data_IF_104115023471
#
_entry.id   IF_104115023471
#
_cell.length_a   1.000
_cell.length_b   1.000
_cell.length_c   1.000
_cell.angle_alpha   90.00
_cell.angle_beta   90.00
_cell.angle_gamma   90.00
#
_symmetry.space_group_name_H-M   'P 1'
#
loop_
_entity.id
_entity.type
_entity.pdbx_description
1 polymer ?
#
# COMPACT_ATOMS: atom_id res chain seq x y z
N UNK A 1 5.23 12.10 8.82
CA UNK A 1 4.34 12.71 7.70
C UNK A 1 4.80 13.87 7.28
N UNK A 2 4.33 14.74 8.23
CA UNK A 2 4.22 16.27 8.06
C UNK A 2 5.04 17.04 7.66
N UNK A 3 6.65 16.56 7.80
CA UNK A 3 7.55 17.31 7.05
C UNK A 3 7.81 16.88 5.72
N UNK A 4 7.30 15.78 5.07
CA UNK A 4 7.08 15.14 3.66
C UNK A 4 6.77 15.54 3.06
N UNK A 5 5.10 15.87 3.59
CA UNK A 5 4.09 16.43 3.31
C UNK A 5 4.25 18.09 2.42
N UNK A 6 4.67 18.85 3.90
CA UNK A 6 4.71 19.73 3.59
C UNK A 6 5.99 20.48 2.40
N UNK A 7 7.06 19.74 2.42
CA UNK A 7 7.95 19.21 1.76
C UNK A 7 7.60 19.11 0.07
N UNK A 8 7.25 18.38 0.08
CA UNK A 8 6.16 17.54 -1.22
C UNK A 8 5.75 18.91 -1.82
N UNK A 9 4.43 19.68 -0.93
CA UNK A 9 3.54 20.51 -1.54
C UNK A 9 4.58 21.70 -1.70
N UNK A 10 5.61 21.94 -0.92
CA UNK A 10 6.75 23.14 -1.62
C UNK A 10 7.10 22.67 -3.01
N UNK A 11 7.72 21.48 -3.44
CA UNK A 11 7.89 20.83 -4.77
C UNK A 11 6.60 20.83 -5.79
N UNK A 12 5.76 20.66 -5.36
CA UNK A 12 4.54 20.99 -6.81
C UNK A 12 4.46 22.61 -6.70
N UNK A 13 4.86 23.10 -5.64
CA UNK A 13 4.52 25.01 -6.03
C UNK A 13 5.63 25.23 -6.79
N UNK A 14 6.70 24.94 -6.65
CA UNK A 14 7.89 25.15 -7.65
C UNK A 14 8.30 24.94 -8.87
N UNK A 15 7.34 23.64 -8.92
CA UNK A 15 7.05 23.15 -10.33
C UNK A 15 6.05 23.61 -11.15
N UNK A 16 5.22 24.61 -10.10
CA UNK A 16 4.20 25.30 -10.67
C UNK A 16 2.78 24.23 -11.01
N UNK A 17 2.58 23.03 -10.43
CA UNK A 17 1.75 21.90 -10.18
C UNK A 17 0.62 22.34 -9.29
N UNK A 18 -0.29 22.58 -9.79
CA UNK A 18 -1.82 22.65 -8.90
C UNK A 18 -2.04 21.15 -8.04
N UNK A 19 -1.65 21.22 -6.57
CA UNK A 19 -2.20 20.57 -5.50
C UNK A 19 -3.83 20.11 -6.16
N UNK A 20 -4.21 18.91 -6.13
CA UNK A 20 -5.30 17.99 -6.78
C UNK A 20 -4.94 16.43 -6.52
N UNK A 21 -5.79 15.68 -7.02
CA UNK A 21 -5.64 14.36 -6.93
C UNK A 21 -4.38 13.82 -7.37
N UNK A 22 -3.48 13.85 -8.81
CA UNK A 22 -2.20 13.63 -9.01
C UNK A 22 -1.31 13.60 -7.49
N UNK A 23 -1.42 14.59 -7.37
CA UNK A 23 0.01 15.19 -6.49
C UNK A 23 -1.04 14.49 -5.21
N UNK A 24 -1.77 14.18 -4.72
CA UNK A 24 -1.94 13.29 -3.66
C UNK A 24 -1.16 11.68 -4.09
N UNK A 25 -1.93 11.43 -5.24
CA UNK A 25 -1.13 10.00 -5.58
C UNK A 25 0.32 10.17 -5.79
N UNK A 26 1.18 11.14 -6.27
CA UNK A 26 2.78 11.22 -6.45
C UNK A 26 2.65 11.39 -4.77
N UNK A 27 2.29 11.77 -3.66
CA UNK A 27 2.80 11.96 -2.50
C UNK A 27 2.90 10.88 -1.79
N UNK A 28 1.64 9.92 -1.96
CA UNK A 28 1.49 8.81 -1.38
C UNK A 28 2.55 7.77 -2.05
N UNK A 29 2.54 8.03 -3.25
CA UNK A 29 3.54 7.15 -3.59
C UNK A 29 4.95 7.00 -3.13
N UNK A 30 5.53 8.53 -2.96
CA UNK A 30 6.77 8.99 -2.28
C UNK A 30 6.87 8.43 -0.77
N UNK A 31 5.50 8.94 -0.33
CA UNK A 31 5.88 7.95 1.32
C UNK A 31 5.81 6.58 1.53
N UNK A 32 5.34 5.56 0.43
CA UNK A 32 4.98 4.27 0.99
C UNK A 32 6.20 3.64 0.00
N UNK A 33 6.79 4.53 -0.98
CA UNK A 33 7.90 3.94 -1.20
C UNK A 33 8.97 2.83 -0.38
N UNK A 34 9.33 4.12 0.43
CA UNK A 34 10.31 3.27 1.29
C UNK A 34 9.87 2.38 2.18
N UNK A 35 8.59 1.97 2.61
CA UNK A 35 8.28 1.05 3.05
C UNK A 35 8.49 -0.35 2.36
N UNK A 36 7.46 -0.16 0.97
CA UNK A 36 7.73 -1.31 0.24
C UNK A 36 8.83 -1.68 -0.33
N UNK A 37 9.98 -0.90 -0.29
CA UNK A 37 11.80 -1.33 -0.58
C UNK A 37 12.38 -1.74 0.06
N UNK A 38 11.73 -1.90 1.64
CA UNK A 38 12.26 -2.44 2.88
C UNK A 38 11.62 -3.71 2.68
N UNK A 39 10.25 -3.77 2.76
CA UNK A 39 9.85 -4.90 3.06
C UNK A 39 10.14 -5.86 1.83
N UNK A 40 10.26 -5.46 0.14
CA UNK A 40 10.65 -6.47 -1.05
C UNK A 40 12.03 -6.46 -0.73
N UNK A 41 12.73 -5.91 -0.52
CA UNK A 41 14.24 -6.26 -0.22
C UNK A 41 14.57 -7.69 0.86
N UNK A 42 13.72 -7.23 2.36
CA UNK A 42 14.00 -8.37 3.17
C UNK A 42 13.14 -9.62 2.56
N UNK A 43 12.22 -9.95 1.99
CA UNK A 43 12.09 -10.70 1.28
C UNK A 43 12.68 -11.10 -0.10
N UNK A 44 13.38 -10.65 -0.67
CA UNK A 44 14.86 -10.87 -2.03
C UNK A 44 15.82 -11.50 -0.87
N UNK A 45 16.19 -11.17 0.44
CA UNK A 45 17.33 -11.55 1.21
C UNK A 45 17.23 -13.03 1.91
N UNK A 46 15.64 -13.37 1.74
CA UNK A 46 15.63 -14.55 2.07
C UNK A 46 15.03 -15.89 1.08
N UNK A 47 15.32 -15.50 -0.23
CA UNK A 47 15.19 -16.29 -1.19
C UNK A 47 17.04 -17.21 -1.11
N UNK A 48 16.74 -18.89 -1.60
CA UNK A 48 17.66 -19.13 -1.93
C UNK A 48 18.43 -18.76 -3.26
N UNK A 49 20.06 -18.26 -3.31
CA UNK A 49 20.27 -17.94 -4.39
C UNK A 49 20.52 -18.76 -5.41
N UNK A 50 20.48 -20.14 -4.59
CA UNK A 50 20.99 -21.49 -5.85
C UNK A 50 20.05 -22.30 -6.79
N UNK A 51 18.40 -21.25 -5.71
CA UNK A 51 17.49 -21.67 -6.99
C UNK A 51 17.53 -20.88 -8.71
N UNK A 52 18.00 -19.58 -8.47
CA UNK A 52 18.61 -19.03 -9.98
C UNK A 52 19.93 -19.79 -10.46
N UNK A 53 21.06 -20.10 -9.43
CA UNK A 53 21.98 -20.93 -10.43
C UNK A 53 21.72 -21.78 -11.18
N UNK A 54 20.54 -22.84 -10.13
CA UNK A 54 19.60 -24.05 -11.10
C UNK A 54 19.06 -23.97 -12.20
N UNK A 55 18.50 -22.46 -12.39
CA UNK A 55 17.78 -22.18 -13.63
C UNK A 55 18.83 -21.87 -14.35
N UNK A 56 19.85 -21.31 -14.64
CA UNK A 56 21.18 -21.24 -15.46
C UNK A 56 21.66 -22.43 -15.40
N UNK A 57 21.95 -23.20 -14.78
CA UNK A 57 22.24 -24.75 -15.04
C UNK A 57 21.29 -25.18 -16.06
N UNK A 58 20.28 -25.01 -16.06
CA UNK A 58 18.87 -25.33 -17.35
C UNK A 58 19.03 -24.94 -18.29
N UNK A 59 20.38 -23.77 -18.59
CA UNK A 59 20.17 -22.94 -19.73
C UNK A 59 19.25 -21.46 -19.96
N UNK A 60 18.55 -21.35 -18.71
CA UNK A 60 17.83 -20.27 -18.63
C UNK A 60 18.61 -19.20 -18.95
N UNK A 61 18.25 -18.04 -19.59
CA UNK A 61 18.97 -16.28 -19.52
C UNK A 61 18.38 -16.00 -18.42
N UNK A 62 19.03 -14.83 -18.04
CA UNK A 62 18.78 -14.00 -16.20
C UNK A 62 17.43 -13.69 -16.48
N UNK A 63 16.46 -13.02 -17.72
CA UNK A 63 15.34 -12.58 -17.76
C UNK A 63 14.76 -13.53 -17.49
N UNK A 64 15.08 -14.89 -17.97
CA UNK A 64 14.11 -16.35 -17.86
C UNK A 64 14.00 -16.69 -16.39
N UNK A 65 14.99 -16.55 -15.80
CA UNK A 65 15.23 -17.02 -14.27
C UNK A 65 14.78 -15.76 -13.62
N UNK A 66 15.01 -14.69 -13.96
CA UNK A 66 13.49 -14.03 -12.91
C UNK A 66 12.03 -13.93 -13.09
N UNK A 67 11.60 -13.75 -14.32
CA UNK A 67 10.49 -14.06 -14.38
C UNK A 67 9.69 -15.50 -14.02
N UNK A 68 10.47 -16.41 -14.39
CA UNK A 68 9.88 -17.93 -13.94
C UNK A 68 10.19 -18.48 -12.91
N UNK A 69 11.63 -17.73 -11.72
CA UNK A 69 11.87 -18.11 -10.51
C UNK A 69 11.72 -17.40 -9.44
N UNK A 70 12.73 -16.09 -9.85
CA UNK A 70 12.54 -15.51 -8.66
C UNK A 70 11.46 -14.34 -8.52
N UNK A 71 10.89 -13.92 -9.59
CA UNK A 71 9.40 -12.84 -9.63
C UNK A 71 8.13 -14.05 -8.98
N UNK A 72 8.01 -15.23 -9.34
CA UNK A 72 6.83 -16.00 -8.61
C UNK A 72 7.45 -16.43 -7.06
N UNK A 73 8.49 -15.97 -6.86
CA UNK A 73 9.07 -16.55 -5.38
C UNK A 73 8.88 -15.23 -4.80
N UNK A 74 9.33 -14.21 -4.99
CA UNK A 74 8.48 -12.65 -4.97
C UNK A 74 7.43 -12.12 -4.67
N UNK A 75 6.32 -12.73 -5.37
CA UNK A 75 5.10 -12.80 -5.57
C UNK A 75 4.31 -12.42 -3.81
N UNK A 76 4.25 -13.30 -3.24
CA UNK A 76 3.70 -13.26 -2.00
C UNK A 76 4.40 -12.29 -1.16
N UNK A 77 5.88 -11.50 -0.87
CA UNK A 77 6.20 -10.43 -0.60
C UNK A 77 6.00 -9.18 -0.95
N UNK A 78 5.66 -8.93 -2.44
CA UNK A 78 5.21 -7.97 -3.06
C UNK A 78 3.48 -7.64 -2.70
N UNK A 79 3.26 -8.93 -2.39
CA UNK A 79 1.59 -9.01 -2.03
C UNK A 79 1.76 -8.21 -0.60
N UNK A 80 2.56 -8.72 0.37
CA UNK A 80 2.45 -8.20 1.78
C UNK A 80 2.71 -6.61 1.62
N UNK A 81 3.84 -6.65 0.79
CA UNK A 81 4.52 -4.79 0.83
C UNK A 81 3.58 -4.36 0.64
N UNK A 82 2.55 -4.71 -0.63
CA UNK A 82 1.16 -3.55 -1.14
C UNK A 82 0.18 -3.62 -0.03
N UNK A 83 -0.10 -4.81 0.45
CA UNK A 83 -1.11 -4.88 1.80
C UNK A 83 -0.79 -3.57 2.65
N UNK A 84 0.48 -3.53 2.90
CA UNK A 84 1.48 -2.61 4.06
C UNK A 84 0.71 -1.33 3.26
N UNK A 85 1.70 -0.83 2.35
CA UNK A 85 1.63 0.19 1.63
C UNK A 85 0.12 0.87 1.88
N UNK A 86 -0.47 0.18 0.98
CA UNK A 86 -1.91 0.06 1.18
C UNK A 86 -3.03 0.34 2.34
N UNK A 87 -2.54 -0.17 3.59
CA UNK A 87 -3.19 0.23 5.10
C UNK A 87 -2.49 1.73 5.53
N UNK A 88 -1.01 2.20 4.88
CA UNK A 88 -0.52 3.26 5.68
C UNK A 88 -1.04 4.36 4.40
N UNK A 89 -1.77 4.29 3.66
CA UNK A 89 -2.08 5.54 2.36
C UNK A 89 -3.25 5.35 2.53
N UNK A 90 -4.24 4.52 3.26
CA UNK A 90 -5.56 4.61 3.28
C UNK A 90 -5.91 5.62 4.30
N UNK A 91 -5.38 5.26 5.79
CA UNK A 91 -5.69 6.02 7.21
C UNK A 91 -4.72 7.37 6.90
N UNK A 92 -3.80 7.75 6.02
CA UNK A 92 -3.25 9.19 6.07
C UNK A 92 -3.75 9.91 5.40
N UNK A 93 -4.24 11.20 6.62
CA UNK A 93 -4.88 12.40 6.43
C UNK A 93 -4.07 13.33 6.52
N UNK A 94 -2.36 13.63 6.70
CA UNK A 94 -1.74 14.53 7.07
C UNK A 94 -0.79 14.97 5.48
N UNK A 95 -0.48 13.72 4.65
CA UNK A 95 0.05 13.89 3.46
C UNK A 95 -0.87 14.31 2.62
N UNK A 96 -2.15 13.81 2.41
CA UNK A 96 -3.65 14.39 1.74
C UNK A 96 -3.54 16.04 1.70
N UNK A 97 -3.37 16.09 3.52
CA UNK A 97 -3.94 17.78 3.49
C UNK A 97 -2.84 18.69 2.90
N UNK A 98 -1.55 18.27 3.06
CA UNK A 98 -0.88 18.86 2.68
C UNK A 98 -1.14 19.38 0.82
N UNK A 99 -1.32 18.05 0.41
CA UNK A 99 -1.61 17.73 -1.12
C UNK A 99 -2.26 17.82 -1.97
N UNK A 100 -3.61 18.08 -1.58
CA UNK A 100 -4.82 17.64 -1.86
C UNK A 100 -5.59 19.09 -2.86
N UNK A 101 -4.73 20.16 -2.02
CA UNK A 101 -5.93 21.43 -2.92
C UNK A 101 -7.33 21.20 -2.74
N UNK A 102 -8.35 21.52 -3.52
CA UNK A 102 -9.72 20.87 -3.01
C UNK A 102 -10.42 19.72 -3.26
N UNK A 103 -9.16 18.87 -3.71
CA UNK A 103 -9.86 17.59 -3.63
C UNK A 103 -10.04 16.53 -2.06
N UNK A 104 -10.83 16.15 -1.60
CA UNK A 104 -11.07 15.86 -0.66
C UNK A 104 -11.15 14.22 -0.57
N UNK A 105 -10.56 13.66 0.14
CA UNK A 105 -10.42 11.79 0.50
C UNK A 105 -11.35 12.26 1.79
N UNK A 106 -11.39 10.68 2.17
CA UNK A 106 -12.99 10.14 3.38
C UNK A 106 -12.07 10.13 5.23
N UNK A 107 -10.40 10.22 5.12
CA UNK A 107 -9.64 10.61 6.05
C UNK A 107 -9.61 11.96 6.50
N UNK A 108 -9.44 12.67 5.04
CA UNK A 108 -9.66 14.73 5.40
C UNK A 108 -11.05 15.33 5.35
N UNK A 109 -11.94 14.41 5.03
CA UNK A 109 -13.17 15.00 5.28
C UNK A 109 -13.53 14.73 6.79
N UNK A 110 -13.23 13.26 7.29
CA UNK A 110 -13.53 12.82 8.76
C UNK A 110 -12.85 13.88 9.76
N UNK A 111 -11.89 14.04 9.57
CA UNK A 111 -10.90 15.22 10.37
C UNK A 111 -11.23 16.51 10.13
N UNK A 112 -11.18 17.31 9.29
CA UNK A 112 -12.19 18.76 8.67
C UNK A 112 -13.58 18.05 9.99
N UNK A 113 -14.40 17.39 9.56
CA UNK A 113 -15.64 17.34 10.21
C UNK A 113 -15.74 17.26 11.85
N UNK A 114 -14.83 16.44 12.05
CA UNK A 114 -14.68 16.16 14.04
C UNK A 114 -14.26 17.55 14.27
N UNK A 115 -13.78 18.33 13.47
CA UNK A 115 -13.17 20.15 14.37
C UNK A 115 -14.84 20.63 14.17
N UNK A 116 -15.95 20.54 13.58
CA UNK A 116 -16.87 20.77 13.61
C UNK A 116 -18.13 20.23 13.65
N UNK A 117 -18.14 19.25 14.48
CA UNK A 117 -19.29 18.35 14.63
C UNK A 117 -19.87 17.31 13.62
N UNK A 118 -19.42 16.20 13.59
CA UNK A 118 -19.70 15.11 13.07
C UNK A 118 -20.55 14.92 12.53
N UNK A 119 -20.82 15.11 10.75
CA UNK A 119 -22.34 14.64 10.32
C UNK A 119 -22.63 13.12 10.29
N UNK A 120 -23.87 12.80 10.65
CA UNK A 120 -24.44 11.24 10.83
C UNK A 120 -24.19 10.52 9.53
N UNK A 121 -23.60 11.04 8.52
CA UNK A 121 -23.31 10.46 6.93
C UNK A 121 -21.87 9.96 7.05
N UNK A 122 -20.76 10.57 7.92
CA UNK A 122 -19.44 10.53 8.33
C UNK A 122 -19.59 8.55 9.33
N UNK A 123 -20.55 8.63 10.27
CA UNK A 123 -20.85 7.53 11.04
C UNK A 123 -21.07 6.62 10.00
N UNK A 124 -21.95 6.56 9.29
CA UNK A 124 -22.59 5.43 8.54
C UNK A 124 -21.28 4.88 7.30
N UNK A 125 -20.57 5.79 7.06
CA UNK A 125 -19.51 5.43 6.24
C UNK A 125 -18.55 4.99 7.01
N UNK A 126 -18.34 5.01 8.02
CA UNK A 126 -17.06 4.77 9.52
C UNK A 126 -17.48 3.21 9.20
N UNK A 127 -18.90 2.91 10.01
CA UNK A 127 -19.37 1.72 10.56
C UNK A 127 -19.35 1.20 9.25
N UNK A 128 -20.06 0.95 8.02
CA UNK A 128 -19.64 0.32 6.80
C UNK A 128 -17.98 -0.12 6.40
N UNK A 129 -17.49 0.80 6.63
CA UNK A 129 -15.70 0.40 6.19
C UNK A 129 -15.63 -0.41 7.25
N UNK A 130 -15.44 -0.23 8.58
CA UNK A 130 -15.67 -1.59 9.65
C UNK A 130 -16.09 -2.67 9.49
N UNK A 131 -17.77 -2.90 8.94
CA UNK A 131 -18.14 -4.08 9.05
C UNK A 131 -17.17 -5.11 7.88
N UNK A 132 -17.43 -3.65 6.30
CA UNK A 132 -16.09 -4.50 5.00
C UNK A 132 -14.96 -4.87 5.61
N UNK A 133 -13.94 -4.26 6.54
CA UNK A 133 -12.65 -4.96 7.04
C UNK A 133 -13.06 -6.19 8.23
N UNK A 134 -14.12 -6.31 8.75
CA UNK A 134 -14.55 -7.18 9.19
C UNK A 134 -14.91 -8.31 8.84
N UNK A 135 -15.35 -8.27 7.75
CA UNK A 135 -15.93 -9.66 6.43
C UNK A 135 -15.00 -9.93 5.71
N UNK A 136 -13.89 -9.26 5.90
CA UNK A 136 -12.84 -9.33 4.80
C UNK A 136 -11.82 -10.56 5.28
N UNK A 137 -11.55 -10.02 6.98
CA UNK A 137 -10.60 -10.42 7.90
C UNK A 137 -11.33 -11.75 8.12
N UNK A 138 -12.07 -12.04 8.24
CA UNK A 138 -12.90 -13.28 9.14
C UNK A 138 -13.21 -14.24 7.58
N UNK A 139 -13.52 -13.31 6.43
CA UNK A 139 -13.63 -14.34 4.98
C UNK A 139 -12.34 -15.34 4.48
N UNK A 140 -11.27 -14.47 5.02
CA UNK A 140 -10.01 -15.14 4.70
C UNK A 140 -9.44 -15.65 6.16
N UNK A 141 -9.83 -15.28 7.17
CA UNK A 141 -9.00 -16.72 8.00
C UNK A 141 -10.01 -17.46 7.88
N UNK A 142 -11.79 -18.01 7.83
CA UNK A 142 -12.01 -19.08 7.16
C UNK A 142 -11.63 -19.62 5.73
N UNK A 143 -11.26 -18.95 5.14
CA UNK A 143 -10.70 -19.76 3.60
C UNK A 143 -9.39 -20.17 4.14
N UNK A 144 -8.57 -19.66 4.60
CA UNK A 144 -7.25 -20.19 5.22
C UNK A 144 -7.56 -22.03 6.03
N UNK A 145 -8.27 -21.99 6.89
CA UNK A 145 -8.69 -22.80 7.62
C UNK A 145 -9.07 -23.91 7.19
N UNK A 146 -10.11 -23.63 5.94
CA UNK A 146 -10.52 -24.50 5.37
C UNK A 146 -9.35 -25.06 3.79
N UNK A 147 -8.47 -24.08 3.37
CA UNK A 147 -7.27 -24.95 2.68
C UNK A 147 -6.01 -25.74 3.77
N UNK A 148 -6.52 -25.66 5.64
CA UNK A 148 -5.70 -26.45 6.26
C UNK A 148 -6.07 -27.55 6.48
N UNK A 149 -7.56 -27.43 6.38
CA UNK A 149 -7.84 -28.72 6.71
C UNK A 149 -7.95 -30.05 5.17
N UNK A 150 -8.02 -29.13 4.10
CA UNK A 150 -7.85 -30.02 3.06
C UNK A 150 -6.51 -30.57 2.57
N UNK A 151 -5.37 -29.98 3.15
CA UNK A 151 -4.37 -30.69 3.25
C UNK A 151 -3.61 -31.52 4.20
N UNK A 152 -5.02 -31.77 5.15
CA UNK A 152 -4.57 -32.59 5.82
C UNK A 152 -5.34 -34.52 5.83
#
# INVERSE_FOLDING_TARGET
EVVLGAALLAQFLSLRINPGFGTVVVAHIMFCISFVVVTVKARVASLDPRLEEAAADLYASPIQAFWRVTFPLLVPGIAAAALLAFSLSFDDFIITNFNSGSFTTFPKFVYISATRGIPPQANVIGSAMFALALLLVVGVQLFSIARRRQRR
#
